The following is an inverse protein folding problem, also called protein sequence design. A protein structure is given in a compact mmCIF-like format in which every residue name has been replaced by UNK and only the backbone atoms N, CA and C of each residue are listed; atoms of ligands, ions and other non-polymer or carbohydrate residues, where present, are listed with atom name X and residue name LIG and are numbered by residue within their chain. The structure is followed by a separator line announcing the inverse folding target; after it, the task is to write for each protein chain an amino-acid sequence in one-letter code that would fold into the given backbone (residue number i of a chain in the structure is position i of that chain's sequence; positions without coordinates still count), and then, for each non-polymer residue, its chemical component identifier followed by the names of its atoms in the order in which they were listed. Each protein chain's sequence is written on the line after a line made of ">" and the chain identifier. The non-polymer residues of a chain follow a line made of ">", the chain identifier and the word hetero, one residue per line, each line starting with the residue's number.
data_IF_769408895049
#
_entry.id   IF_769408895049
#
_cell.length_a   1.000
_cell.length_b   1.000
_cell.length_c   1.000
_cell.angle_alpha   90.00
_cell.angle_beta   90.00
_cell.angle_gamma   90.00
#
_symmetry.space_group_name_H-M   'P 1'
#
loop_
_entity.id
_entity.type
_entity.pdbx_description
1 polymer ?
#
# COMPACT_ATOMS: atom_id res chain seq x y z
N UNK A 1 -19.76 -3.46 -10.09
CA UNK A 1 -19.04 -3.25 -8.22
C UNK A 1 -17.68 -1.58 -8.88
N UNK A 2 -18.25 -0.93 -8.19
CA UNK A 2 -17.78 -0.12 -8.32
C UNK A 2 -15.77 -0.38 -7.78
N UNK A 3 -14.53 0.54 -8.52
CA UNK A 3 -13.30 0.09 -8.01
C UNK A 3 -13.32 0.28 -6.38
N UNK A 4 -12.85 -0.48 -5.75
CA UNK A 4 -13.26 -0.27 -4.34
C UNK A 4 -11.72 0.11 -4.01
N UNK A 5 -12.07 1.09 -3.39
CA UNK A 5 -10.28 1.71 -2.52
C UNK A 5 -10.06 1.21 -1.77
N UNK A 6 -8.60 0.42 -2.17
CA UNK A 6 -7.99 -0.08 -1.31
C UNK A 6 -6.84 0.62 0.07
N UNK A 7 -7.09 1.28 -0.69
CA UNK A 7 -5.79 2.52 0.12
C UNK A 7 -6.47 3.35 1.63
N UNK A 8 -5.85 2.17 2.75
CA UNK A 8 -6.10 2.75 4.29
C UNK A 8 -6.52 4.22 4.57
N UNK A 9 -5.23 5.49 3.63
CA UNK A 9 -5.44 6.57 4.16
C UNK A 9 -5.78 7.06 3.24
N UNK A 10 -6.70 6.65 2.34
CA UNK A 10 -8.07 7.01 1.30
C UNK A 10 -9.12 7.18 2.37
N UNK A 11 -9.24 6.10 3.13
CA UNK A 11 -10.56 6.02 3.91
C UNK A 11 -10.84 6.64 5.03
N UNK A 12 -11.81 7.31 5.36
CA UNK A 12 -12.88 7.64 6.36
C UNK A 12 -13.25 6.51 7.34
N UNK A 13 -12.62 6.64 9.12
CA UNK A 13 -13.34 5.80 9.57
C UNK A 13 -14.62 5.27 9.77
N UNK A 14 -15.55 5.62 9.53
CA UNK A 14 -16.74 4.53 8.69
C UNK A 14 -16.55 3.88 7.98
N UNK A 15 -16.09 4.13 6.56
CA UNK A 15 -15.44 3.35 5.86
C UNK A 15 -14.25 2.05 5.99
N UNK A 16 -13.13 2.43 7.16
CA UNK A 16 -12.58 1.70 7.52
C UNK A 16 -13.43 0.45 8.50
N UNK A 17 -14.29 1.08 9.14
CA UNK A 17 -15.26 -0.18 9.69
C UNK A 17 -16.14 -0.91 9.15
N UNK A 18 -16.73 0.10 7.84
CA UNK A 18 -17.43 -1.10 7.13
C UNK A 18 -16.56 -2.62 5.76
N UNK A 19 -15.16 -1.90 5.68
CA UNK A 19 -14.31 -2.58 5.05
C UNK A 19 -14.29 -3.81 6.10
N UNK A 20 -13.94 -3.54 7.71
CA UNK A 20 -13.86 -4.77 8.45
C UNK A 20 -15.29 -5.61 8.68
N UNK A 21 -16.11 -4.93 8.39
CA UNK A 21 -17.75 -6.05 8.33
C UNK A 21 -17.88 -6.80 7.54
N UNK A 22 -17.24 -5.98 6.17
CA UNK A 22 -17.34 -7.02 4.86
C UNK A 22 -16.08 -7.90 4.43
N UNK A 23 -15.52 -8.26 5.60
CA UNK A 23 -14.55 -9.10 5.49
C UNK A 23 -12.93 -8.53 5.55
N UNK A 24 -12.54 -7.77 5.46
CA UNK A 24 -11.17 -7.15 4.78
C UNK A 24 -10.40 -7.47 6.80
N UNK A 25 -9.99 -7.85 6.56
CA UNK A 25 -9.29 -8.47 8.12
C UNK A 25 -7.67 -8.86 7.87
N UNK A 26 -7.54 -8.35 6.61
CA UNK A 26 -5.70 -8.57 6.28
C UNK A 26 -5.11 -7.00 6.11
N UNK A 27 -4.11 -6.75 6.09
CA UNK A 27 -3.75 -5.37 5.47
C UNK A 27 -2.06 -5.54 4.93
N UNK A 28 -2.04 -5.26 3.87
CA UNK A 28 -0.14 -5.04 3.06
C UNK A 28 0.13 -4.26 3.51
N UNK A 29 1.22 -4.12 4.20
CA UNK A 29 2.14 -3.17 4.48
C UNK A 29 3.62 -2.86 3.62
N UNK A 30 4.03 -2.03 2.57
CA UNK A 30 5.12 -1.74 1.80
C UNK A 30 6.08 -1.54 2.65
N UNK A 31 7.45 -1.90 2.52
CA UNK A 31 8.62 -1.35 3.47
C UNK A 31 9.45 -0.83 2.12
N UNK A 32 9.80 0.19 2.01
CA UNK A 32 10.93 0.88 1.20
C UNK A 32 12.25 1.91 1.61
N UNK A 33 13.04 2.42 1.02
CA UNK A 33 13.68 3.45 1.44
C UNK A 33 13.65 4.70 0.32
N UNK A 34 14.14 5.65 0.84
CA UNK A 34 15.11 6.79 -0.25
C UNK A 34 16.34 6.63 0.11
N UNK A 35 17.01 6.08 -1.52
CA UNK A 35 18.32 5.64 -1.40
C UNK A 35 18.86 5.83 -2.77
N UNK A 36 20.02 5.75 -2.92
CA UNK A 36 20.92 6.04 -4.31
C UNK A 36 20.47 5.08 -5.02
N UNK A 37 19.77 4.91 -6.17
CA UNK A 37 20.05 4.14 -7.48
C UNK A 37 20.54 4.07 -9.00
N UNK A 38 21.82 4.87 -8.51
CA UNK A 38 22.69 5.17 -9.59
C UNK A 38 22.30 6.65 -10.29
N UNK A 39 23.15 7.40 -11.66
CA UNK A 39 22.89 8.13 -11.96
C UNK A 39 21.45 8.33 -13.25
N UNK A 40 20.87 7.37 -13.02
CA UNK A 40 19.87 7.42 -14.09
C UNK A 40 18.23 7.12 -13.35
N UNK A 41 18.09 7.05 -12.18
CA UNK A 41 16.63 6.87 -11.42
C UNK A 41 16.71 7.33 -10.11
N UNK A 42 15.69 7.99 -9.91
CA UNK A 42 15.67 8.93 -8.54
C UNK A 42 16.02 7.72 -7.00
N UNK A 43 15.79 8.56 -6.77
CA UNK A 43 15.80 7.56 -4.96
C UNK A 43 15.11 7.11 -4.26
N UNK A 44 13.62 7.29 -4.73
CA UNK A 44 12.61 6.77 -4.68
C UNK A 44 11.84 5.61 -4.54
N UNK A 45 13.09 4.75 -5.47
CA UNK A 45 12.47 3.77 -6.41
C UNK A 45 11.76 2.63 -5.56
N UNK A 46 11.98 2.29 -4.90
CA UNK A 46 11.98 1.26 -3.49
C UNK A 46 10.35 1.77 -2.67
N UNK A 47 10.42 2.87 -2.33
CA UNK A 47 8.94 2.99 -1.99
C UNK A 47 7.67 3.43 -3.07
N UNK A 48 8.48 3.77 -3.89
CA UNK A 48 7.25 3.91 -5.28
C UNK A 48 6.91 2.52 -5.97
N UNK A 49 7.80 1.45 -6.13
CA UNK A 49 7.77 0.35 -6.53
C UNK A 49 6.96 -0.51 -5.25
N UNK A 50 7.11 -0.36 -3.87
CA UNK A 50 6.73 -0.87 -2.65
C UNK A 50 4.91 -0.68 -2.97
N UNK A 51 4.84 0.90 -3.09
CA UNK A 51 3.13 1.87 -3.22
C UNK A 51 2.38 0.90 -4.50
N UNK A 52 3.41 0.71 -5.57
CA UNK A 52 2.46 -0.15 -6.22
C UNK A 52 2.42 -2.00 -6.16
N UNK A 53 3.38 -3.01 -5.34
CA UNK A 53 3.20 -4.13 -5.55
C UNK A 53 2.19 -4.28 -4.11
N UNK A 54 2.22 -3.69 -3.64
CA UNK A 54 0.82 -3.48 -2.57
C UNK A 54 -0.37 -3.41 -2.85
N UNK A 55 -0.83 -2.62 -3.42
CA UNK A 55 -1.72 -2.57 -3.95
C UNK A 55 -2.38 -3.76 -5.03
N UNK A 56 -0.93 -4.05 -6.05
CA UNK A 56 -1.39 -5.47 -6.75
C UNK A 56 -1.32 -6.78 -5.77
N UNK A 57 -0.73 -6.66 -4.74
CA UNK A 57 -1.19 -7.77 -3.22
C UNK A 57 -2.43 -8.17 -3.23
N UNK A 58 -2.85 -7.03 -2.55
CA UNK A 58 -3.85 -6.97 -1.82
C UNK A 58 -5.42 -6.69 -2.65
N UNK A 59 -5.52 -6.19 -4.14
CA UNK A 59 -6.19 -7.09 -5.23
C UNK A 59 -6.15 -8.47 -5.40
N UNK A 60 -5.22 -9.30 -5.85
CA UNK A 60 -4.98 -10.06 -5.73
C UNK A 60 -5.29 -11.18 -4.48
N UNK A 61 -5.60 -10.91 -3.36
CA UNK A 61 -6.13 -11.44 -2.33
C UNK A 61 -7.62 -11.02 -1.74
N UNK A 62 -7.62 -10.29 -2.21
CA UNK A 62 -9.29 -10.09 -2.58
C UNK A 62 -9.69 -9.26 -1.38
N UNK A 63 -9.44 -9.21 -0.05
CA UNK A 63 -10.18 -9.44 1.46
C UNK A 63 -8.83 -8.52 2.01
N UNK A 64 -8.07 -7.72 0.78
CA UNK A 64 -7.17 -7.14 1.86
C UNK A 64 -6.85 -5.91 1.63
N UNK A 65 -6.66 -4.78 2.76
CA UNK A 65 -6.10 -3.22 2.17
C UNK A 65 -4.57 -2.92 2.33
N UNK A 66 -4.48 -1.80 1.91
CA UNK A 66 -3.18 -1.21 1.59
C UNK A 66 -2.85 -0.37 3.15
N UNK A 67 -1.22 -0.28 4.01
CA UNK A 67 -1.20 0.73 4.44
C UNK A 67 -0.32 1.66 3.77
N UNK A 68 -0.17 2.74 4.14
CA UNK A 68 0.84 3.63 3.73
C UNK A 68 2.00 3.23 4.11
N UNK A 69 2.79 3.76 2.64
CA UNK A 69 4.18 2.60 2.66
C UNK A 69 5.28 3.61 3.08
N UNK A 70 6.16 2.86 4.29
CA UNK A 70 7.22 3.10 5.08
C UNK A 70 8.22 3.42 4.12
N UNK A 71 8.34 4.42 4.12
CA UNK A 71 9.24 5.27 3.00
C UNK A 71 10.78 5.49 3.52
N UNK A 72 10.79 5.46 4.57
CA UNK A 72 12.54 5.14 5.24
C UNK A 72 12.75 3.96 6.39
N UNK A 73 13.81 3.16 5.11
CA UNK A 73 14.34 1.97 5.02
C UNK A 73 15.63 2.37 5.45
N UNK A 74 16.03 1.04 6.03
CA UNK A 74 18.23 0.47 6.31
C UNK A 74 18.31 0.07 5.14
N UNK A 75 19.12 0.49 4.36
CA UNK A 75 19.81 0.11 2.90
C UNK A 75 21.63 0.05 2.79
#
# INVERSE_FOLDING_TARGET
>A
MSPQNLLLEELTSPEVKRALQDGYTTIVVAVGAVEQHGPHLPLLVDAVRGDRLALEVARRLGDALVAPTIRVGCS
#
